data_IF_760613906229
#
_entry.id   IF_760613906229
#
_cell.length_a   1.000
_cell.length_b   1.000
_cell.length_c   1.000
_cell.angle_alpha   90.00
_cell.angle_beta   90.00
_cell.angle_gamma   90.00
#
_symmetry.space_group_name_H-M   'P 1'
#
loop_
_entity.id
_entity.type
_entity.pdbx_description
1 polymer ?
#
# COMPACT_ATOMS: atom_id res chain seq x y z
N UNK A 1 -18.15 14.05 -5.45
CA UNK A 1 -17.70 13.68 -6.09
C UNK A 1 -17.35 14.94 -7.14
N UNK A 2 -15.78 14.27 -6.70
CA UNK A 2 -15.16 15.79 -7.72
C UNK A 2 -14.75 15.11 -9.27
N UNK A 3 -15.36 16.45 -10.46
CA UNK A 3 -14.67 15.54 -11.57
C UNK A 3 -13.60 16.80 -11.76
N UNK A 4 -12.37 15.35 -11.95
CA UNK A 4 -10.78 15.32 -12.08
C UNK A 4 -10.61 15.71 -13.44
N UNK A 5 -11.83 16.22 -14.64
CA UNK A 5 -11.65 15.90 -15.83
C UNK A 5 -11.47 17.85 -16.14
N UNK A 6 -11.74 18.70 -15.07
CA UNK A 6 -11.86 20.23 -15.02
C UNK A 6 -11.16 20.75 -14.06
N UNK A 7 -10.75 22.04 -14.51
CA UNK A 7 -9.48 22.82 -13.95
C UNK A 7 -8.33 23.10 -14.58
N UNK A 8 -7.41 23.38 -13.79
CA UNK A 8 -6.31 23.53 -13.41
C UNK A 8 -5.28 21.77 -13.39
N UNK A 9 -4.22 21.31 -13.97
CA UNK A 9 -4.36 19.71 -13.98
C UNK A 9 -3.52 19.67 -12.45
N UNK A 10 -2.31 20.33 -12.55
CA UNK A 10 -1.70 20.36 -11.24
C UNK A 10 -1.77 20.79 -9.82
N UNK A 11 -2.95 21.54 -9.72
CA UNK A 11 -3.95 22.05 -8.60
C UNK A 11 -4.59 21.38 -8.16
N UNK A 12 -5.51 20.47 -9.43
CA UNK A 12 -6.54 19.35 -9.20
C UNK A 12 -5.80 17.93 -8.60
N UNK A 13 -4.61 17.64 -9.31
CA UNK A 13 -3.94 16.46 -8.59
C UNK A 13 -3.29 16.42 -7.40
N UNK A 14 -2.98 17.76 -7.04
CA UNK A 14 -2.46 18.32 -5.95
C UNK A 14 -3.57 18.08 -4.77
N UNK A 15 -4.52 19.27 -5.05
CA UNK A 15 -5.90 19.23 -3.97
C UNK A 15 -6.52 17.69 -3.74
N UNK A 16 -6.37 16.46 -4.66
CA UNK A 16 -7.02 15.13 -4.42
C UNK A 16 -5.93 14.22 -3.91
N UNK A 17 -4.29 14.78 -3.91
CA UNK A 17 -2.94 13.75 -3.19
C UNK A 17 -2.96 14.04 -1.86
N UNK A 18 -3.23 15.19 -1.52
CA UNK A 18 -2.67 15.75 -0.21
C UNK A 18 -3.72 14.85 0.53
N UNK A 19 -4.96 14.78 0.96
CA UNK A 19 -6.30 14.13 1.40
C UNK A 19 -5.31 12.79 1.54
N UNK A 20 -4.95 11.69 0.70
CA UNK A 20 -4.43 10.47 0.76
C UNK A 20 -3.34 10.55 1.56
N UNK A 21 -2.29 11.83 1.44
CA UNK A 21 -0.80 11.35 1.80
C UNK A 21 -1.03 11.94 3.37
N UNK A 22 -2.20 12.60 3.73
CA UNK A 22 -2.09 12.53 5.34
C UNK A 22 -3.17 11.14 5.64
N UNK A 23 -3.89 10.73 4.85
CA UNK A 23 -4.53 9.59 5.34
C UNK A 23 -3.20 8.37 5.84
N UNK A 24 -2.34 8.52 4.91
CA UNK A 24 -1.02 7.37 4.87
C UNK A 24 -0.18 7.91 5.76
N UNK A 25 0.18 9.11 6.35
CA UNK A 25 1.09 9.62 7.38
C UNK A 25 0.00 9.09 8.53
N UNK A 26 -1.34 9.31 8.84
CA UNK A 26 -1.99 8.36 10.39
C UNK A 26 -1.74 6.83 9.99
N UNK A 27 -1.74 6.63 9.13
CA UNK A 27 -1.25 4.85 8.81
C UNK A 27 -0.35 4.26 9.41
N UNK A 28 1.04 5.07 9.25
CA UNK A 28 1.93 4.90 9.51
C UNK A 28 2.06 4.88 10.85
N UNK A 29 1.34 6.12 11.87
CA UNK A 29 1.36 6.47 13.04
C UNK A 29 0.66 5.32 13.72
N UNK A 30 -0.49 5.03 13.18
CA UNK A 30 -1.70 3.16 13.55
C UNK A 30 -0.59 2.48 13.92
N UNK A 31 0.48 2.35 12.83
CA UNK A 31 1.44 0.93 12.90
C UNK A 31 2.87 1.01 13.86
N UNK A 32 2.90 2.17 14.08
CA UNK A 32 4.15 2.81 15.03
C UNK A 32 3.82 2.65 16.20
N UNK A 33 2.05 3.15 16.63
CA UNK A 33 1.88 3.11 18.39
C UNK A 33 0.67 1.42 18.68
N UNK A 34 0.79 0.87 17.57
CA UNK A 34 0.38 -0.79 17.53
C UNK A 34 1.67 -1.50 18.09
N UNK A 35 2.84 -1.11 17.58
CA UNK A 35 4.15 -1.97 17.90
C UNK A 35 4.26 -1.32 19.45
N UNK A 36 4.65 -0.02 19.72
CA UNK A 36 5.12 0.40 20.94
C UNK A 36 3.68 -0.38 22.11
N UNK A 37 2.50 -0.29 21.62
CA UNK A 37 1.86 -0.62 23.02
C UNK A 37 1.92 -2.13 23.27
N UNK A 38 1.65 -2.87 22.59
CA UNK A 38 1.90 -4.29 21.79
C UNK A 38 3.84 -4.85 22.87
N UNK A 39 4.61 -3.90 22.29
CA UNK A 39 5.73 -4.22 22.98
C UNK A 39 6.11 -3.71 24.56
N UNK A 40 5.35 -2.82 25.02
CA UNK A 40 5.41 -2.22 26.22
C UNK A 40 4.75 -2.73 27.40
N UNK A 41 3.37 -3.14 26.78
CA UNK A 41 2.90 -3.81 27.76
C UNK A 41 2.21 -5.65 28.02
N UNK A 42 2.75 -6.24 26.40
CA UNK A 42 2.90 -7.43 26.62
C UNK A 42 4.23 -8.39 26.39
N UNK A 43 5.37 -6.89 26.06
CA UNK A 43 6.57 -8.21 26.05
C UNK A 43 7.09 -8.41 25.06
N UNK A 44 8.38 -9.23 24.84
CA UNK A 44 8.99 -9.72 23.66
C UNK A 44 8.28 -10.72 22.88
N UNK A 45 7.50 -11.93 23.62
CA UNK A 45 7.26 -13.34 22.97
C UNK A 45 5.86 -12.48 22.66
N UNK A 46 5.20 -11.63 23.29
CA UNK A 46 3.70 -11.03 22.31
C UNK A 46 4.26 -10.60 21.31
N UNK A 47 4.96 -9.53 21.01
CA UNK A 47 5.57 -8.74 20.13
C UNK A 47 5.97 -9.77 18.78
N UNK A 48 6.91 -11.20 19.16
CA UNK A 48 7.42 -11.71 18.15
C UNK A 48 5.82 -12.91 17.64
N UNK A 49 4.94 -13.11 18.83
CA UNK A 49 3.91 -13.78 17.87
C UNK A 49 3.18 -12.34 17.10
N UNK A 50 2.59 -11.43 17.53
CA UNK A 50 1.86 -10.64 16.38
C UNK A 50 2.88 -10.33 15.49
N UNK A 51 4.38 -9.96 15.81
CA UNK A 51 4.96 -9.55 13.90
C UNK A 51 5.17 -11.14 13.27
N UNK A 52 5.08 -11.55 13.58
CA UNK A 52 4.97 -13.53 13.16
C UNK A 52 3.87 -12.99 12.33
N UNK A 53 2.69 -12.81 12.69
CA UNK A 53 1.51 -13.11 11.85
C UNK A 53 1.28 -11.82 11.04
N UNK A 54 2.32 -10.24 11.09
CA UNK A 54 1.86 -9.69 10.48
C UNK A 54 2.06 -9.65 8.89
N UNK A 55 3.20 -10.39 8.63
CA UNK A 55 3.22 -10.81 7.34
C UNK A 55 1.68 -11.14 6.73
N UNK A 56 1.33 -12.51 7.13
CA UNK A 56 -0.10 -12.62 6.66
C UNK A 56 -0.87 -11.74 6.74
N UNK A 57 -0.99 -11.16 7.18
CA UNK A 57 -1.78 -10.03 7.26
C UNK A 57 -1.56 -9.13 6.06
N UNK A 58 -0.28 -8.87 6.16
CA UNK A 58 0.20 -7.80 4.77
C UNK A 58 -0.18 -8.62 3.59
N UNK A 59 0.03 -9.88 3.04
CA UNK A 59 -0.81 -10.54 1.47
C UNK A 59 -2.02 -10.74 1.98
N UNK A 60 -3.03 -10.32 2.65
CA UNK A 60 -4.44 -10.46 2.74
C UNK A 60 -5.05 -8.80 2.33
N UNK A 61 -4.15 -8.02 2.99
CA UNK A 61 -4.31 -6.36 2.64
C UNK A 61 -3.82 -6.45 1.28
N UNK A 62 -2.68 -7.01 0.71
CA UNK A 62 -2.32 -6.52 -0.45
C UNK A 62 -3.22 -7.12 -1.69
N UNK A 63 -3.91 -8.21 -1.27
CA UNK A 63 -5.36 -9.32 -1.90
C UNK A 63 -6.46 -8.05 -2.09
N UNK A 64 -6.73 -7.44 -1.03
CA UNK A 64 -7.98 -6.63 -0.89
C UNK A 64 -7.83 -5.54 -1.56
N UNK A 65 -6.36 -4.85 -1.44
CA UNK A 65 -6.08 -3.46 -2.42
C UNK A 65 -5.82 -3.64 -3.84
N UNK A 66 -5.38 -4.85 -4.46
CA UNK A 66 -5.41 -5.04 -5.81
C UNK A 66 -6.69 -5.01 -6.59
N UNK A 67 -7.73 -5.95 -5.95
CA UNK A 67 -9.20 -5.90 -6.84
C UNK A 67 -9.85 -4.78 -6.20
N UNK A 68 -9.96 -3.94 -5.16
CA UNK A 68 -10.60 -2.48 -5.00
C UNK A 68 -10.04 -1.51 -6.28
N UNK A 69 -8.66 -2.02 -6.61
CA UNK A 69 -7.98 -0.87 -7.15
C UNK A 69 -8.20 -0.96 -8.19
N UNK A 70 -8.85 -2.08 -9.11
CA UNK A 70 -9.43 -2.48 -10.50
C UNK A 70 -10.46 -1.97 -10.28
N UNK A 71 -11.62 -1.79 -9.09
CA UNK A 71 -12.70 -1.68 -8.93
C UNK A 71 -12.43 -0.06 -9.61
N UNK A 72 -12.00 0.53 -8.56
CA UNK A 72 -11.74 2.15 -8.92
C UNK A 72 -10.94 2.76 -10.09
N UNK A 73 -10.27 2.15 -10.56
CA UNK A 73 -10.37 2.36 -12.28
C UNK A 73 -11.20 2.56 -13.25
N UNK A 74 -11.78 1.50 -12.83
CA UNK A 74 -13.03 1.18 -14.16
C UNK A 74 -14.00 2.48 -13.66
N UNK A 75 -14.56 2.72 -12.51
CA UNK A 75 -15.48 3.71 -11.92
C UNK A 75 -15.09 4.56 -11.96
N UNK A 76 -13.45 5.45 -12.17
CA UNK A 76 -13.18 6.34 -12.42
C UNK A 76 -13.19 6.54 -13.99
N UNK A 77 -13.21 5.38 -14.73
CA UNK A 77 -13.27 5.43 -16.54
C UNK A 77 -14.59 5.75 -17.00
N UNK A 78 -15.24 5.17 -15.95
CA UNK A 78 -17.23 5.66 -16.13
C UNK A 78 -17.20 6.78 -15.87
N UNK A 79 -16.88 7.41 -14.98
CA UNK A 79 -17.53 8.92 -14.31
C UNK A 79 -16.70 9.53 -15.06
N UNK A 80 -15.55 9.56 -15.67
CA UNK A 80 -15.06 10.44 -16.63
C UNK A 80 -15.76 10.42 -18.52
N UNK A 81 -16.74 8.68 -18.34
CA UNK A 81 -17.26 8.92 -19.67
C UNK A 81 -18.59 9.27 -19.50
N UNK A 82 -18.85 9.85 -17.68
CA UNK A 82 -20.19 9.85 -17.70
C UNK A 82 -21.08 8.85 -17.88
N UNK A 83 -20.69 7.93 -17.89
CA UNK A 83 -21.96 6.66 -18.06
C UNK A 83 -22.13 6.02 -16.49
N UNK A 84 -22.89 6.71 -16.01
CA UNK A 84 -23.49 6.05 -15.01
C UNK A 84 -23.89 5.25 -14.61
N UNK A 85 -24.72 4.16 -15.43
CA UNK A 85 -25.06 2.92 -15.32
C UNK A 85 -24.27 1.96 -15.19
N UNK A 86 -22.93 2.09 -15.97
CA UNK A 86 -22.15 0.81 -16.04
C UNK A 86 -20.79 1.24 -14.42
N UNK A 87 -20.71 2.66 -14.53
CA UNK A 87 -20.07 2.87 -12.90
C UNK A 87 -20.85 2.36 -11.72
N UNK A 88 -22.08 2.77 -11.51
CA UNK A 88 -22.93 1.70 -10.94
C UNK A 88 -22.96 0.20 -10.78
N UNK A 89 -23.12 -0.22 -12.20
CA UNK A 89 -22.52 -1.80 -11.98
C UNK A 89 -21.29 -2.46 -11.30
N UNK A 90 -20.36 -1.46 -11.82
CA UNK A 90 -18.89 -1.96 -11.37
C UNK A 90 -18.71 -1.40 -10.09
N UNK A 91 -19.38 -0.37 -9.30
CA UNK A 91 -19.27 -0.25 -7.90
C UNK A 91 -19.98 -1.51 -6.80
N UNK A 92 -21.44 -2.10 -7.78
CA UNK A 92 -22.14 -2.90 -7.08
C UNK A 92 -21.07 -4.68 -7.15
N UNK A 93 -20.95 -4.62 -8.37
CA UNK A 93 -20.42 -5.83 -8.73
C UNK A 93 -19.03 -5.88 -8.02
N UNK A 94 -18.02 -5.44 -7.89
CA UNK A 94 -16.99 -4.84 -6.66
C UNK A 94 -16.72 -5.47 -5.47
N UNK A 95 -18.20 -4.48 -5.17
CA UNK A 95 -18.38 -4.18 -3.71
C UNK A 95 -18.81 -6.05 -3.14
N UNK A 96 -19.56 -6.83 -4.32
CA UNK A 96 -20.45 -7.83 -3.60
C UNK A 96 -19.22 -8.68 -4.08
N UNK A 97 -18.62 -8.84 -5.52
CA UNK A 97 -17.19 -10.24 -5.38
C UNK A 97 -16.24 -9.53 -4.30
N UNK A 98 -15.63 -8.49 -3.41
CA UNK A 98 -14.71 -7.92 -2.46
C UNK A 98 -15.61 -8.70 -1.13
N UNK A 99 -17.03 -8.91 -0.93
CA UNK A 99 -17.75 -9.16 0.38
C UNK A 99 -17.65 -10.93 0.59
N UNK A 100 -17.65 -11.75 -1.13
CA UNK A 100 -17.81 -13.15 -1.53
C UNK A 100 -16.59 -13.49 -0.72
N UNK A 101 -15.17 -12.70 -1.88
CA UNK A 101 -13.84 -13.02 -1.62
C UNK A 101 -13.61 -13.56 0.04
N UNK A 102 -13.63 -11.99 0.88
CA UNK A 102 -14.01 -11.70 2.43
C UNK A 102 -13.95 -12.81 2.51
N UNK A 103 -15.44 -13.56 2.42
CA UNK A 103 -15.68 -14.45 3.45
C UNK A 103 -14.77 -15.62 3.01
N UNK A 104 -14.63 -16.62 2.05
CA UNK A 104 -13.65 -17.58 1.31
C UNK A 104 -12.76 -16.69 2.42
N UNK A 105 -11.79 -16.07 2.22
CA UNK A 105 -10.56 -15.74 2.93
C UNK A 105 -10.80 -16.24 4.26
N UNK A 106 -11.61 -15.61 4.93
CA UNK A 106 -11.87 -15.70 6.46
C UNK A 106 -12.30 -16.77 7.12
N UNK A 107 -13.26 -17.88 6.13
CA UNK A 107 -13.43 -18.96 6.36
C UNK A 107 -12.13 -20.14 6.17
N UNK A 108 -11.45 -20.17 4.89
CA UNK A 108 -10.04 -20.76 4.93
C UNK A 108 -9.02 -20.35 5.79
N UNK A 109 -9.15 -19.14 6.06
CA UNK A 109 -7.97 -18.48 6.73
C UNK A 109 -8.11 -19.12 8.65
N UNK A 110 -9.50 -19.06 9.08
CA UNK A 110 -9.57 -18.75 10.12
C UNK A 110 -9.80 -20.86 10.38
N UNK A 111 -9.49 -21.61 9.45
CA UNK A 111 -9.82 -22.78 9.69
C UNK A 111 -7.97 -23.33 9.38
N UNK A 112 -7.73 -22.71 8.59
CA UNK A 112 -5.98 -23.31 8.39
C UNK A 112 -5.31 -22.39 9.38
N UNK A 113 -5.60 -21.43 9.88
CA UNK A 113 -4.57 -20.68 10.58
C UNK A 113 -3.47 -21.06 11.29
N UNK A 114 -3.33 -21.72 12.10
CA UNK A 114 -2.43 -23.09 12.93
C UNK A 114 -1.32 -23.72 11.68
N UNK A 115 -2.14 -24.02 10.83
CA UNK A 115 -1.21 -24.95 9.62
C UNK A 115 -0.33 -23.90 8.76
N UNK A 116 -0.77 -22.49 8.64
CA UNK A 116 0.07 -21.55 7.75
C UNK A 116 1.26 -21.10 8.64
N UNK A 117 1.01 -20.97 10.33
CA UNK A 117 2.06 -20.93 11.39
C UNK A 117 3.04 -21.71 11.45
N UNK A 118 2.32 -22.98 11.46
CA UNK A 118 3.60 -23.99 11.13
C UNK A 118 4.31 -23.99 10.00
N UNK A 119 3.81 -23.60 9.20
CA UNK A 119 4.33 -23.65 7.29
C UNK A 119 5.24 -22.40 7.66
N UNK A 120 5.13 -21.56 8.24
CA UNK A 120 6.14 -20.53 8.21
C UNK A 120 7.01 -20.78 9.64
N UNK A 121 7.33 -21.68 10.34
CA UNK A 121 8.34 -21.49 10.99
C UNK A 121 8.35 -21.74 12.26
N UNK A 122 7.09 -20.76 12.95
CA UNK A 122 6.42 -19.63 13.72
C UNK A 122 6.59 -21.09 15.16
N UNK A 123 8.14 -20.59 16.28
CA UNK A 123 8.08 -20.97 17.67
C UNK A 123 7.31 -21.81 17.96
N UNK A 124 7.37 -22.88 17.94
CA UNK A 124 6.08 -23.75 19.61
C UNK A 124 5.82 -23.05 20.13
N UNK A 125 6.47 -22.09 20.77
CA UNK A 125 6.30 -21.22 22.41
C UNK A 125 5.34 -19.93 21.73
N UNK A 126 5.52 -19.48 20.69
CA UNK A 126 5.05 -18.13 19.78
C UNK A 126 3.03 -18.93 19.75
N UNK A 127 3.39 -19.94 19.21
CA UNK A 127 2.17 -20.33 18.18
C UNK A 127 0.85 -20.12 18.69
N UNK A 128 0.58 -20.15 19.84
CA UNK A 128 -0.96 -20.35 20.66
C UNK A 128 -1.35 -18.74 20.67
N UNK A 129 -0.15 -17.45 21.34
CA UNK A 129 -0.97 -16.64 20.48
C UNK A 129 -1.06 -16.03 19.30
N UNK A 130 0.13 -16.33 18.47
CA UNK A 130 0.03 -15.57 16.95
C UNK A 130 -1.21 -16.47 16.22
N UNK A 131 -1.93 -17.50 16.88
CA UNK A 131 -2.54 -18.44 16.22
C UNK A 131 -4.40 -17.74 17.06
N UNK A 132 -4.12 -17.53 18.12
CA UNK A 132 -5.08 -16.22 18.92
C UNK A 132 -5.65 -15.22 18.32
N UNK A 133 -3.95 -14.18 17.88
CA UNK A 133 -4.14 -13.13 17.02
C UNK A 133 -4.67 -13.45 15.36
N UNK A 134 -4.45 -14.22 14.89
CA UNK A 134 -4.37 -14.65 13.65
C UNK A 134 -5.72 -14.80 13.61
N UNK A 135 -6.64 -15.89 13.92
CA UNK A 135 -7.87 -15.54 13.92
C UNK A 135 -8.71 -14.69 14.23
N UNK A 136 -8.33 -13.81 15.23
CA UNK A 136 -9.34 -12.76 15.14
C UNK A 136 -8.94 -11.59 13.92
N UNK A 137 -8.17 -11.76 13.56
CA UNK A 137 -7.60 -10.86 12.34
C UNK A 137 -8.04 -11.61 11.58
N UNK A 138 -8.56 -12.93 11.03
CA UNK A 138 -9.25 -13.20 10.34
C UNK A 138 -11.12 -12.97 9.94
N UNK A 139 -11.52 -12.74 11.14
CA UNK A 139 -12.76 -12.41 11.22
C UNK A 139 -12.88 -10.86 10.71
N UNK A 140 -11.45 -10.18 11.24
CA UNK A 140 -11.55 -8.79 10.85
C UNK A 140 -11.60 -8.55 8.82
N UNK A 141 -11.01 -9.09 8.39
CA UNK A 141 -10.95 -9.30 6.79
C UNK A 141 -11.84 -9.14 6.15
N UNK A 142 -13.04 -9.11 6.09
CA UNK A 142 -15.07 -9.06 5.90
C UNK A 142 -14.82 -7.60 6.11
N UNK A 143 -14.76 -6.91 6.89
CA UNK A 143 -14.72 -4.90 7.24
C UNK A 143 -13.73 -4.47 6.51
N UNK A 144 -12.58 -5.01 6.39
CA UNK A 144 -11.29 -4.78 5.93
C UNK A 144 -11.43 -4.45 4.08
N UNK A 145 -11.78 -5.76 3.18
CA UNK A 145 -12.36 -5.97 2.18
C UNK A 145 -14.02 -4.94 1.73
N UNK A 146 -14.46 -4.58 2.82
CA UNK A 146 -15.50 -3.83 2.39
C UNK A 146 -15.58 -2.21 2.52
N UNK A 147 -14.44 -1.96 3.55
CA UNK A 147 -13.87 -0.92 3.96
C UNK A 147 -13.03 -0.43 2.41
N UNK A 148 -11.81 -1.39 2.20
CA UNK A 148 -11.10 -0.83 1.03
C UNK A 148 -11.87 -1.07 -0.60
N UNK A 149 -12.85 -1.68 -0.45
CA UNK A 149 -13.69 -1.75 -1.95
C UNK A 149 -14.85 -0.39 -1.90
N UNK A 150 -15.21 0.25 -0.71
CA UNK A 150 -15.95 1.44 -0.50
C UNK A 150 -14.99 2.43 -0.64
N UNK A 151 -13.85 2.64 -0.49
CA UNK A 151 -12.95 3.87 -0.06
C UNK A 151 -11.93 3.76 -1.02
N UNK A 152 -11.91 2.65 -2.29
CA UNK A 152 -11.54 2.49 -3.45
C UNK A 152 -12.77 3.80 -4.53
N UNK A 153 -14.65 2.76 -4.03
CA UNK A 153 -15.26 3.44 -5.03
C UNK A 153 -15.26 5.08 -4.59
N UNK A 154 -14.98 5.57 -3.57
CA UNK A 154 -14.99 7.15 -2.80
C UNK A 154 -14.34 7.42 -4.10
N UNK A 155 -12.87 7.01 -4.10
CA UNK A 155 -11.53 7.66 -4.86
C UNK A 155 -11.84 7.93 -5.82
N UNK A 156 -12.89 6.85 -6.59
CA UNK A 156 -12.75 6.44 -7.97
C UNK A 156 -13.87 7.69 -8.33
N UNK A 157 -14.95 8.25 -7.90
CA UNK A 157 -15.60 8.77 -8.30
C UNK A 157 -14.81 10.49 -7.89
N UNK A 158 -13.86 10.72 -7.75
CA UNK A 158 -13.05 11.65 -6.96
C UNK A 158 -13.29 12.53 -5.33
N UNK A 159 -13.37 11.66 -4.66
CA UNK A 159 -13.67 11.59 -2.99
C UNK A 159 -13.15 11.36 -2.52
N UNK A 160 -11.35 11.74 -2.15
CA UNK A 160 -10.30 11.33 -1.75
C UNK A 160 -10.20 11.87 -0.14
N UNK A 161 -11.09 13.26 0.31
CA UNK A 161 -11.00 13.40 1.21
C UNK A 161 -12.15 12.63 2.72
N UNK A 162 -13.70 12.11 2.19
CA UNK A 162 -13.96 11.35 3.17
C UNK A 162 -13.17 9.44 3.57
N UNK A 163 -12.52 9.30 2.62
CA UNK A 163 -12.04 7.68 2.82
C UNK A 163 -10.55 8.28 3.94
N UNK A 164 -9.84 9.71 3.83
CA UNK A 164 -9.05 9.85 4.97
C UNK A 164 -9.52 10.21 6.27
N UNK A 165 -11.24 10.71 6.13
CA UNK A 165 -11.15 11.45 7.54
C UNK A 165 -12.13 9.91 8.70
N UNK A 166 -12.53 9.37 7.25
CA UNK A 166 -12.70 7.71 8.05
C UNK A 166 -11.48 7.06 8.59
N UNK A 167 -10.44 6.93 7.61
CA UNK A 167 -9.23 6.09 8.17
C UNK A 167 -8.12 6.75 9.50
N UNK A 168 -8.57 8.24 9.69
CA UNK A 168 -8.01 9.39 10.78
C UNK A 168 -8.79 8.70 12.39
N UNK A 169 -10.08 8.80 11.99
CA UNK A 169 -11.00 8.47 13.24
C UNK A 169 -11.15 7.12 13.25
N UNK A 170 -10.73 5.99 12.40
CA UNK A 170 -10.33 4.40 12.44
C UNK A 170 -9.10 4.34 13.55
N UNK A 171 -8.06 5.00 13.15
CA UNK A 171 -6.62 5.07 14.20
C UNK A 171 -6.87 5.54 15.27
N UNK A 172 -7.40 6.55 15.28
CA UNK A 172 -7.70 7.22 16.70
C UNK A 172 -8.16 6.19 17.71
N UNK A 173 -9.76 5.53 17.21
CA UNK A 173 -10.45 4.63 17.70
C UNK A 173 -9.44 3.56 17.79
N UNK A 174 -8.79 3.16 17.03
CA UNK A 174 -7.74 1.55 17.61
C UNK A 174 -6.97 1.88 18.22
N UNK A 175 -6.13 2.97 18.59
CA UNK A 175 -4.92 3.42 19.46
C UNK A 175 -5.87 3.55 21.18
N UNK A 176 -7.12 4.41 21.01
CA UNK A 176 -7.92 3.92 22.09
C UNK A 176 -7.78 2.70 22.42
N UNK A 177 -8.33 2.06 21.90
CA UNK A 177 -9.29 0.61 22.31
C UNK A 177 -7.93 -0.51 22.57
N UNK A 178 -6.59 -0.21 21.66
CA UNK A 178 -5.49 -0.90 22.07
C UNK A 178 -4.73 -0.71 23.59
N UNK A 179 -4.80 0.36 23.98
CA UNK A 179 -4.89 0.78 25.17
C UNK A 179 -5.85 0.24 26.35
N UNK A 180 -7.22 0.21 25.79
CA UNK A 180 -8.30 -0.13 26.99
C UNK A 180 -7.70 -1.71 26.88
N UNK A 181 -7.80 -2.42 25.28
CA UNK A 181 -7.83 -3.98 26.10
C UNK A 181 -6.41 -4.48 26.47
N UNK A 182 -5.18 -4.04 25.99
CA UNK A 182 -4.03 -4.32 26.38
C UNK A 182 -3.68 -4.02 27.39
N UNK A 183 -3.80 -2.56 28.01
CA UNK A 183 -2.91 -2.29 29.07
C UNK A 183 -3.86 -1.99 29.91
N UNK A 184 -5.69 -1.77 30.18
CA UNK A 184 -6.47 -1.84 31.15
C UNK A 184 -6.87 -3.03 31.39
N UNK A 185 -7.68 -3.87 30.64
CA UNK A 185 -7.84 -5.18 30.29
C UNK A 185 -6.96 -6.00 30.91
N UNK A 186 -5.76 -6.35 30.34
CA UNK A 186 -5.06 -6.74 30.07
C UNK A 186 -5.23 -8.28 29.06
N UNK A 187 -6.04 -8.12 28.21
CA UNK A 187 -6.47 -8.98 27.31
C UNK A 187 -5.55 -9.47 26.27
N UNK A 188 -4.08 -9.59 26.57
CA UNK A 188 -3.14 -9.77 26.10
C UNK A 188 -2.79 -9.58 24.12
N UNK A 189 -2.10 -9.94 23.84
CA UNK A 189 -2.29 -10.18 22.08
C UNK A 189 -3.74 -10.04 21.34
N UNK A 190 -4.87 -11.06 22.28
CA UNK A 190 -6.03 -10.82 21.77
C UNK A 190 -6.86 -9.90 21.73
N UNK A 191 -6.56 -8.60 22.47
CA UNK A 191 -7.13 -7.18 23.19
C UNK A 191 -6.53 -6.08 21.95
N UNK A 192 -4.90 -6.87 21.36
CA UNK A 192 -4.52 -5.83 20.23
C UNK A 192 -5.35 -6.03 18.66
N UNK A 193 -5.76 -7.58 18.70
CA UNK A 193 -6.30 -8.38 17.45
C UNK A 193 -7.89 -7.35 17.32
N UNK A 194 -8.62 -7.48 18.73
CA UNK A 194 -9.63 -7.05 19.06
C UNK A 194 -9.90 -5.77 18.56
N UNK A 195 -8.87 -4.90 19.43
CA UNK A 195 -9.04 -3.35 18.71
C UNK A 195 -9.01 -2.85 17.33
N UNK A 196 -8.36 -3.63 16.80
CA UNK A 196 -7.62 -3.44 15.14
C UNK A 196 -9.31 -3.91 14.44
N UNK A 197 -9.91 -4.83 14.74
CA UNK A 197 -11.19 -5.82 13.80
C UNK A 197 -12.17 -4.61 14.29
N UNK A 198 -12.21 -4.17 15.42
CA UNK A 198 -13.80 -3.05 16.09
C UNK A 198 -13.01 -2.17 15.10
N UNK A 199 -12.64 -1.31 14.90
CA UNK A 199 -11.28 0.17 14.07
C UNK A 199 -11.78 0.11 12.87
N UNK A 200 -11.38 -1.40 12.20
CA UNK A 200 -11.83 -1.57 11.04
C UNK A 200 -13.18 -2.07 10.96
N UNK A 201 -14.14 -2.43 11.66
CA UNK A 201 -15.47 -2.40 11.34
C UNK A 201 -16.37 -1.77 11.76
N UNK A 202 -15.93 -0.29 12.05
CA UNK A 202 -16.70 1.17 12.45
C UNK A 202 -15.88 1.75 11.16
N UNK A 203 -14.62 1.71 10.49
CA UNK A 203 -14.56 2.31 9.30
C UNK A 203 -15.46 1.70 8.48
N UNK A 204 -15.59 0.27 8.10
CA UNK A 204 -16.29 0.29 6.83
C UNK A 204 -18.02 0.23 7.07
N UNK A 205 -17.97 0.29 8.52
CA UNK A 205 -19.71 0.71 8.78
C UNK A 205 -20.06 2.62 8.52
N UNK A 206 -18.80 3.48 8.82
CA UNK A 206 -19.00 4.67 8.41
C UNK A 206 -18.93 4.98 7.29
N UNK A 207 -18.03 4.06 6.17
CA UNK A 207 -17.91 4.92 4.99
C UNK A 207 -19.42 4.04 4.33
N UNK A 208 -20.02 2.56 4.67
CA UNK A 208 -20.80 2.61 4.18
C UNK A 208 -22.48 3.30 4.63
N UNK A 209 -22.27 4.03 5.32
CA UNK A 209 -23.62 5.01 6.17
C UNK A 209 -23.21 6.34 5.56
N UNK A 210 -21.92 7.13 5.11
CA UNK A 210 -21.31 8.20 3.75
C UNK A 210 -22.02 7.60 2.60
N UNK A 211 -21.77 6.65 2.22
CA UNK A 211 -22.54 6.25 0.86
C UNK A 211 -23.94 6.04 0.93
N UNK A 212 -25.10 5.35 1.77
CA UNK A 212 -26.00 5.07 1.62
C UNK A 212 -26.31 7.22 1.56
N UNK A 213 -26.12 7.98 2.65
CA UNK A 213 -26.47 9.42 3.20
C UNK A 213 -26.13 10.11 1.86
N UNK A 214 -25.40 10.22 1.51
CA UNK A 214 -24.10 11.11 0.57
C UNK A 214 -24.52 11.02 -0.97
N UNK A 215 -24.45 9.17 -1.57
CA UNK A 215 -24.49 8.73 -2.45
C UNK A 215 -25.76 7.31 -2.85
N UNK A 216 -26.68 8.25 -2.42
CA UNK A 216 -28.00 6.71 -2.23
C UNK A 216 -27.71 5.97 -4.00
N UNK A 217 -28.06 6.57 -4.94
CA UNK A 217 -27.96 5.75 -5.65
C UNK A 217 -26.28 5.76 -6.47
N UNK A 218 -25.41 5.39 -5.80
CA UNK A 218 -24.05 4.88 -6.10
C UNK A 218 -24.42 3.26 -5.85
N UNK A 219 -24.37 2.79 -4.54
CA UNK A 219 -24.33 1.51 -4.00
C UNK A 219 -25.67 0.81 -3.75
N UNK A 220 -26.16 -0.81 -3.75
CA UNK A 220 -27.49 -0.89 -3.00
C UNK A 220 -28.82 -0.66 -3.71
N UNK A 221 -28.64 -0.07 -4.76
CA UNK A 221 -30.09 0.28 -5.75
C UNK A 221 -30.25 -1.43 -6.05
N UNK A 222 -31.59 -1.79 -5.70
CA UNK A 222 -32.10 -3.46 -6.42
C UNK A 222 -32.10 -3.46 -7.22
N UNK A 223 -31.99 -2.70 -8.54
CA UNK A 223 -31.75 -2.87 -10.08
C UNK A 223 -30.25 -3.24 -10.06
N UNK A 224 -29.44 -2.56 -9.67
CA UNK A 224 -27.93 -2.68 -9.96
C UNK A 224 -27.34 -3.49 -8.80
N UNK A 225 -27.94 -4.04 -8.01
CA UNK A 225 -27.42 -5.00 -6.96
C UNK A 225 -27.18 -6.56 -7.71
N UNK A 226 -26.49 -6.39 -8.31
CA UNK A 226 -26.18 -7.93 -9.12
C UNK A 226 -24.76 -8.39 -9.24
N UNK A 227 -24.15 -9.23 -9.26
CA UNK A 227 -22.75 -9.97 -9.98
C UNK A 227 -22.84 -9.58 -11.54
N UNK A 228 -22.52 -8.99 -11.92
CA UNK A 228 -22.03 -8.52 -13.35
C UNK A 228 -20.80 -9.27 -13.79
N UNK A 229 -20.91 -10.50 -14.13
CA UNK A 229 -19.85 -11.17 -15.00
C UNK A 229 -18.41 -10.94 -15.73
N UNK A 230 -18.94 -9.54 -17.18
CA UNK A 230 -18.32 -9.14 -17.81
C UNK A 230 -17.61 -8.28 -17.24
N UNK A 231 -18.64 -6.92 -16.25
CA UNK A 231 -17.73 -6.32 -15.38
C UNK A 231 -16.56 -6.73 -14.15
N UNK A 232 -17.07 -8.01 -13.67
CA UNK A 232 -16.24 -8.19 -12.99
C UNK A 232 -14.60 -8.91 -13.81
N UNK A 233 -14.94 -9.82 -14.81
CA UNK A 233 -13.85 -9.88 -15.94
C UNK A 233 -13.12 -8.86 -16.25
N UNK A 234 -13.67 -7.43 -16.11
CA UNK A 234 -12.56 -6.42 -16.67
C UNK A 234 -12.05 -6.09 -14.86
N UNK A 235 -12.69 -6.14 -14.13
CA UNK A 235 -12.09 -5.77 -12.76
C UNK A 235 -11.08 -6.57 -12.79
N UNK A 236 -11.10 -8.13 -13.03
CA UNK A 236 -9.78 -8.74 -12.26
C UNK A 236 -8.99 -8.81 -13.74
N UNK A 237 -9.14 -8.31 -15.03
CA UNK A 237 -8.09 -8.37 -15.56
C UNK A 237 -7.05 -7.49 -15.54
N UNK A 238 -7.52 -5.90 -14.50
CA UNK A 238 -6.99 -4.79 -13.66
C UNK A 238 -6.32 -5.11 -12.86
N UNK A 239 -6.75 -5.45 -12.16
CA UNK A 239 -7.41 -5.89 -10.81
C UNK A 239 -6.14 -6.60 -10.03
N UNK A 240 -6.00 -8.69 -10.61
CA UNK A 240 -5.55 -9.27 -10.48
C UNK A 240 -3.89 -8.93 -10.72
N UNK A 241 -3.20 -8.03 -11.90
CA UNK A 241 -2.08 -7.43 -12.14
C UNK A 241 -1.48 -6.93 -11.35
N UNK A 242 -2.53 -6.16 -10.59
CA UNK A 242 -1.94 -5.01 -9.73
C UNK A 242 -1.81 -5.55 -8.46
N UNK A 243 -3.25 -6.53 -7.84
CA UNK A 243 -2.72 -7.70 -7.06
C UNK A 243 -1.27 -8.38 -6.54
N UNK A 244 -0.94 -9.15 -7.51
CA UNK A 244 0.20 -9.61 -8.19
C UNK A 244 1.32 -8.98 -7.71
N UNK A 245 1.29 -7.67 -7.98
CA UNK A 245 2.64 -6.58 -8.24
C UNK A 245 2.86 -6.33 -6.60
N UNK A 246 1.97 -5.90 -5.84
CA UNK A 246 1.84 -5.81 -4.67
C UNK A 246 2.53 -6.77 -4.01
N UNK A 247 1.57 -8.35 -3.78
CA UNK A 247 2.40 -9.35 -2.93
C UNK A 247 3.73 -9.79 -3.80
N UNK A 248 4.14 -9.35 -5.37
CA UNK A 248 5.98 -9.80 -5.69
C UNK A 248 6.70 -8.55 -4.51
N UNK A 249 6.38 -7.20 -4.13
CA UNK A 249 7.10 -6.42 -3.59
C UNK A 249 7.14 -7.00 -2.25
N UNK A 250 5.67 -7.22 -1.48
CA UNK A 250 5.45 -7.50 0.03
C UNK A 250 6.99 -9.01 0.33
N UNK A 251 6.95 -9.58 -0.68
CA UNK A 251 7.86 -10.63 -0.68
C UNK A 251 9.32 -10.38 -1.27
N UNK A 252 9.46 -9.49 -1.95
CA UNK A 252 10.62 -9.14 -2.08
C UNK A 252 11.54 -8.62 -1.12
N UNK A 253 10.34 -7.67 -0.27
CA UNK A 253 11.14 -6.97 1.22
C UNK A 253 11.01 -8.26 1.97
N UNK A 254 10.91 -9.24 2.04
CA UNK A 254 11.18 -10.42 3.09
C UNK A 254 12.19 -11.23 2.43
N UNK A 255 12.93 -10.89 1.16
CA UNK A 255 14.21 -11.88 0.59
C UNK A 255 14.91 -11.13 1.41
N UNK A 256 14.94 -9.30 1.05
CA UNK A 256 16.08 -8.26 1.44
C UNK A 256 15.95 -8.72 2.74
N UNK A 257 14.90 -9.09 3.82
CA UNK A 257 15.33 -9.00 5.09
C UNK A 257 16.07 -10.12 5.57
N UNK A 258 15.77 -11.30 4.68
CA UNK A 258 16.64 -12.30 5.27
C UNK A 258 18.00 -12.16 4.90
N UNK A 259 18.38 -11.96 3.58
CA UNK A 259 20.03 -11.39 3.50
C UNK A 259 20.41 -10.56 4.40
N UNK A 260 19.73 -9.75 5.01
CA UNK A 260 19.94 -8.26 5.96
C UNK A 260 20.62 -9.34 7.14
N UNK A 261 19.37 -10.09 7.63
CA UNK A 261 19.43 -10.84 8.95
C UNK A 261 20.73 -12.12 9.12
N UNK A 262 21.37 -12.32 7.98
CA UNK A 262 22.94 -13.01 7.48
C UNK A 262 23.98 -12.11 8.00
N UNK A 263 24.26 -10.64 8.25
CA UNK A 263 25.21 -9.86 8.39
C UNK A 263 25.16 -8.97 10.35
N UNK A 264 24.41 -9.89 10.84
CA UNK A 264 24.25 -9.64 12.59
C UNK A 264 23.42 -8.59 12.83
N UNK A 265 22.70 -8.47 14.27
CA UNK A 265 21.93 -7.74 14.90
C UNK A 265 22.34 -6.21 14.55
N UNK A 266 23.53 -5.59 14.82
CA UNK A 266 23.42 -4.19 13.72
C UNK A 266 22.78 -3.53 12.46
N UNK A 267 23.19 -4.50 11.84
CA UNK A 267 22.85 -4.59 10.55
C UNK A 267 21.45 -4.12 10.49
N UNK A 268 21.11 -5.36 11.28
CA UNK A 268 19.09 -5.51 11.07
C UNK A 268 18.22 -4.26 11.49
N UNK A 269 18.89 -4.15 12.65
CA UNK A 269 18.90 -2.84 13.61
C UNK A 269 18.98 -0.99 12.83
N UNK A 270 20.03 -1.29 12.26
CA UNK A 270 20.31 -0.16 10.51
C UNK A 270 19.22 0.00 9.84
N UNK A 271 19.28 -1.51 9.56
CA UNK A 271 18.21 -1.41 8.02
C UNK A 271 16.78 -1.29 8.58
N UNK A 272 16.07 -1.57 9.84
CA UNK A 272 14.80 -1.61 10.46
C UNK A 272 14.71 0.03 10.65
N UNK A 273 15.29 1.21 11.33
CA UNK A 273 15.42 2.25 11.31
C UNK A 273 15.73 2.51 9.92
N UNK A 274 16.77 2.48 8.75
CA UNK A 274 16.10 3.13 8.07
C UNK A 274 15.04 2.96 7.05
N UNK A 275 14.62 1.52 6.83
CA UNK A 275 13.61 1.64 6.21
C UNK A 275 12.25 2.50 7.03
N UNK A 276 12.44 2.61 8.13
CA UNK A 276 11.14 3.46 8.28
C UNK A 276 11.29 4.68 8.27
N UNK A 277 12.76 5.43 7.98
CA UNK A 277 12.63 6.94 6.98
C UNK A 277 12.25 6.54 5.48
N UNK A 278 12.68 5.65 5.02
CA UNK A 278 12.21 5.76 3.81
C UNK A 278 10.55 5.81 3.19
N UNK A 279 10.19 4.98 4.51
CA UNK A 279 8.64 4.56 4.22
C UNK A 279 8.06 6.07 4.21
N UNK A 280 8.40 7.00 5.34
CA UNK A 280 7.89 8.60 5.40
C UNK A 280 8.87 9.19 4.35
N UNK A 281 10.05 8.98 3.32
CA UNK A 281 10.35 9.89 2.00
C UNK A 281 9.81 9.93 1.04
N UNK A 282 9.41 8.05 1.21
CA UNK A 282 8.35 7.68 -0.38
C UNK A 282 6.95 8.05 -0.58
N UNK A 283 6.50 8.22 0.75
CA UNK A 283 5.11 8.40 0.92
C UNK A 283 4.44 9.39 -0.22
N UNK A 284 5.09 10.77 -0.40
CA UNK A 284 4.55 11.65 -1.28
C UNK A 284 5.00 11.25 -2.53
N UNK A 285 5.47 10.64 -3.46
CA UNK A 285 5.82 9.80 -4.76
C UNK A 285 4.70 8.86 -4.49
N UNK A 286 4.47 7.99 -3.58
CA UNK A 286 3.57 6.84 -4.00
C UNK A 286 2.25 7.70 -3.82
N UNK A 287 1.90 8.39 -3.27
CA UNK A 287 0.39 9.44 -3.13
C UNK A 287 0.42 10.00 -4.31
N UNK A 288 1.02 10.86 -5.02
CA UNK A 288 1.16 11.35 -5.93
C UNK A 288 0.73 10.50 -7.29
N UNK A 289 1.37 9.15 -7.46
CA UNK A 289 1.16 8.22 -8.11
C UNK A 289 -0.54 7.68 -8.42
N UNK A 290 -0.90 7.08 -6.75
CA UNK A 290 -2.05 7.32 -6.67
C UNK A 290 -3.31 8.22 -7.48
N UNK A 291 -2.61 9.69 -7.09
CA UNK A 291 -3.65 10.70 -7.22
C UNK A 291 -3.92 10.79 -9.09
N UNK A 292 -2.16 10.57 -9.44
CA UNK A 292 -2.67 10.76 -11.14
C UNK A 292 -3.20 9.29 -11.57
N UNK A 293 -3.16 8.45 -10.79
CA UNK A 293 -4.43 7.29 -11.30
C UNK A 293 -5.36 7.57 -11.38
N UNK A 294 -6.18 8.04 -10.94
CA UNK A 294 -7.57 8.69 -10.73
C UNK A 294 -7.77 9.57 -11.69
N UNK A 295 -6.55 10.84 -11.44
CA UNK A 295 -7.03 11.76 -12.85
C UNK A 295 -6.87 11.41 -13.88
N UNK A 296 -5.67 10.24 -14.37
CA UNK A 296 -5.99 9.88 -15.58
C UNK A 296 -6.86 8.87 -15.89
N UNK A 297 -7.56 7.96 -14.83
CA UNK A 297 -8.95 7.42 -15.51
C UNK A 297 -10.00 8.05 -15.56
N UNK A 298 -9.90 9.06 -14.75
CA UNK A 298 -11.05 10.01 -15.40
C UNK A 298 -11.20 10.59 -16.94
N UNK A 299 -9.95 11.00 -16.91
CA UNK A 299 -9.54 11.67 -18.21
C UNK A 299 -9.52 11.02 -19.56
N UNK A 300 -9.37 9.68 -19.32
CA UNK A 300 -8.87 9.00 -20.15
C UNK A 300 -10.66 8.10 -20.36
N UNK A 301 -11.72 8.24 -19.52
CA UNK A 301 -12.57 7.97 -20.29
C UNK A 301 -13.16 8.89 -20.51
N UNK A 302 -12.83 10.23 -20.11
CA UNK A 302 -13.64 11.47 -20.98
C UNK A 302 -12.91 12.04 -21.98
N UNK A 303 -12.07 10.86 -22.57
CA UNK A 303 -11.38 11.69 -23.73
C UNK A 303 -10.26 12.47 -23.92
N UNK A 304 -9.86 12.71 -22.64
CA UNK A 304 -9.19 13.88 -23.13
C UNK A 304 -7.92 13.67 -22.78
N UNK A 305 -7.26 13.66 -23.39
CA UNK A 305 -5.49 12.96 -23.38
C UNK A 305 -4.65 13.86 -23.57
N UNK A 306 -4.97 15.27 -23.80
CA UNK A 306 -3.85 16.35 -23.64
C UNK A 306 -3.98 16.73 -22.26
N UNK A 307 -4.90 16.57 -21.28
CA UNK A 307 -5.08 16.93 -20.30
C UNK A 307 -4.15 15.54 -19.48
N UNK A 308 -4.26 14.47 -19.53
CA UNK A 308 -3.65 13.36 -19.19
C UNK A 308 -1.73 13.56 -18.89
N UNK A 309 -1.46 13.96 -20.70
CA UNK A 309 -0.45 14.12 -21.00
C UNK A 309 0.73 15.05 -19.95
N UNK A 310 -0.37 16.32 -20.22
CA UNK A 310 0.02 17.70 -19.18
C UNK A 310 0.01 17.48 -17.88
N UNK A 311 -1.06 16.64 -17.17
CA UNK A 311 -0.59 16.36 -15.63
C UNK A 311 0.67 15.52 -15.55
N UNK A 312 0.51 14.42 -16.18
CA UNK A 312 1.79 13.37 -15.77
C UNK A 312 2.92 14.10 -16.08
N UNK A 313 3.54 15.06 -17.26
CA UNK A 313 4.34 16.25 -16.79
C UNK A 313 4.44 16.92 -15.69
N UNK A 314 3.20 18.03 -15.46
CA UNK A 314 3.46 19.05 -14.17
C UNK A 314 4.02 17.50 -12.76
N UNK A 315 3.04 16.67 -12.64
CA UNK A 315 2.97 15.66 -11.54
C UNK A 315 4.91 15.28 -11.48
N UNK A 316 5.29 14.57 -12.67
CA UNK A 316 6.91 14.40 -12.88
C UNK A 316 7.73 15.56 -12.41
N UNK A 317 7.39 16.70 -12.83
CA UNK A 317 8.43 18.01 -12.58
C UNK A 317 8.55 18.12 -11.14
N UNK A 318 7.08 18.11 -10.60
CA UNK A 318 6.74 18.37 -9.12
C UNK A 318 7.36 17.52 -8.25
N UNK A 319 6.85 15.88 -8.51
CA UNK A 319 7.57 14.88 -7.86
C UNK A 319 9.22 14.49 -7.71
N UNK A 320 9.61 14.95 -8.89
CA UNK A 320 11.41 14.82 -8.47
C UNK A 320 11.58 16.32 -8.04
N UNK A 321 11.06 17.41 -8.12
CA UNK A 321 11.16 18.68 -7.62
C UNK A 321 11.73 18.18 -6.15
N UNK A 322 10.41 17.98 -5.59
CA UNK A 322 9.92 17.19 -4.05
C UNK A 322 10.91 16.05 -3.73
N UNK A 323 11.48 15.43 -4.60
CA UNK A 323 12.01 14.16 -4.21
C UNK A 323 13.64 14.27 -4.20
N UNK A 324 14.50 15.79 -5.14
CA UNK A 324 15.41 16.11 -4.98
C UNK A 324 16.06 17.02 -3.56
N UNK A 325 14.92 17.40 -3.22
CA UNK A 325 14.70 17.83 -1.80
C UNK A 325 14.95 17.28 -0.97
N UNK A 326 13.96 16.11 -0.43
CA UNK A 326 14.24 14.92 0.13
C UNK A 326 15.50 14.31 0.19
N UNK A 327 16.32 14.03 -1.37
CA UNK A 327 17.34 13.35 -1.62
C UNK A 327 18.61 14.28 -0.46
N UNK A 328 18.67 15.07 -1.07
CA UNK A 328 19.51 16.09 -0.64
C UNK A 328 19.53 16.40 1.33
N UNK A 329 18.31 16.48 1.81
CA UNK A 329 18.26 16.39 3.48
C UNK A 329 18.74 15.15 4.10
N UNK A 330 18.04 14.12 3.42
CA UNK A 330 18.44 12.98 3.93
C UNK A 330 20.39 12.60 3.35
N UNK A 331 20.70 12.81 2.90
CA UNK A 331 21.94 12.55 2.18
C UNK A 331 22.98 13.32 3.02
N UNK A 332 22.74 14.48 3.61
CA UNK A 332 23.33 16.12 4.55
C UNK A 332 23.13 15.15 5.63
N UNK A 333 22.24 14.90 6.46
CA UNK A 333 21.99 14.48 7.92
C UNK A 333 21.26 12.73 7.77
N UNK A 334 22.32 12.05 7.51
CA UNK A 334 22.01 10.47 7.53
C UNK A 334 21.74 9.77 8.73
N UNK A 335 23.00 10.58 9.21
CA UNK A 335 23.28 9.77 11.02
C UNK A 335 22.48 10.84 11.60
N UNK A 336 21.65 11.75 11.81
CA UNK A 336 20.78 12.55 12.60
C UNK A 336 19.35 11.72 12.35
N UNK A 337 18.95 11.51 11.13
CA UNK A 337 17.78 10.61 10.57
C UNK A 337 18.01 9.47 11.90
N UNK A 338 18.87 8.66 11.52
CA UNK A 338 19.49 6.97 12.07
C UNK A 338 19.00 7.25 13.82
N UNK A 339 19.84 8.77 14.04
CA UNK A 339 20.04 8.07 15.70
C UNK A 339 18.20 9.07 16.62
N UNK A 340 17.24 9.38 15.82
CA UNK A 340 16.29 9.18 16.63
C UNK A 340 15.53 7.99 16.81
N UNK A 341 16.33 6.70 16.22
CA UNK A 341 15.70 5.55 16.51
C UNK A 341 16.25 4.15 17.11
N UNK A 342 17.88 4.67 16.86
CA UNK A 342 18.83 3.98 17.54
C UNK A 342 20.58 4.80 17.73
N UNK A 343 20.90 4.73 18.87
CA UNK A 343 21.44 5.55 19.22
C UNK A 343 22.87 4.48 19.34
N UNK A 344 22.98 3.36 18.60
CA UNK A 344 24.26 2.80 18.15
C UNK A 344 25.20 3.34 17.53
N UNK A 345 26.52 3.64 17.69
CA UNK A 345 27.85 4.27 16.87
C UNK A 345 27.65 2.93 15.13
N UNK A 346 27.45 1.75 15.68
CA UNK A 346 27.33 0.80 14.65
C UNK A 346 26.64 1.21 13.80
N UNK A 347 25.23 0.90 14.74
CA UNK A 347 24.29 1.00 13.92
C UNK A 347 23.51 2.47 12.87
N UNK A 348 24.03 3.41 13.84
CA UNK A 348 23.94 4.77 13.02
C UNK A 348 25.02 4.71 11.65
N UNK A 349 26.63 4.07 11.93
CA UNK A 349 27.58 4.02 10.85
C UNK A 349 26.35 2.95 9.63
N UNK A 350 26.31 1.96 9.79
CA UNK A 350 25.35 0.98 8.89
C UNK A 350 24.54 2.05 8.19
N UNK A 351 23.34 2.05 8.89
CA UNK A 351 22.25 2.90 8.66
C UNK A 351 22.42 4.37 7.62
N UNK A 352 23.67 5.11 8.01
CA UNK A 352 24.08 6.04 7.60
C UNK A 352 24.76 5.83 5.57
N UNK A 353 25.44 4.28 6.08
CA UNK A 353 25.97 4.30 4.85
C UNK A 353 24.25 4.05 3.42
N UNK A 354 23.11 3.14 4.16
CA UNK A 354 22.19 2.92 3.50
C UNK A 354 21.55 4.21 3.05
N UNK A 355 21.27 5.13 3.75
CA UNK A 355 20.35 5.84 3.47
C UNK A 355 21.15 7.10 2.12
N UNK A 356 22.57 7.04 2.55
CA UNK A 356 23.48 8.30 1.72
C UNK A 356 22.85 7.45 -0.09
N UNK A 357 22.85 6.19 0.25
CA UNK A 357 22.65 5.10 -1.37
C UNK A 357 21.56 5.06 -1.76
N UNK A 358 20.47 4.83 -0.79
CA UNK A 358 19.19 4.48 -1.28
C UNK A 358 18.75 6.08 -1.76
N UNK A 359 18.92 7.50 -0.94
CA UNK A 359 18.62 8.69 -1.06
C UNK A 359 19.01 9.52 -2.03
N UNK A 360 20.11 8.82 -2.89
CA UNK A 360 20.46 9.54 -4.25
C UNK A 360 19.49 8.90 -5.65
N UNK A 361 18.70 8.44 -5.05
CA UNK A 361 17.58 7.72 -6.21
C UNK A 361 16.46 7.97 -5.89
N UNK A 362 16.06 8.29 -4.82
CA UNK A 362 14.23 8.78 -4.66
C UNK A 362 14.14 9.27 -6.14
N UNK A 363 14.47 10.05 -6.85
CA UNK A 363 14.15 10.53 -7.89
C UNK A 363 13.53 9.46 -9.07
N UNK A 364 14.37 8.15 -8.93
CA UNK A 364 14.23 7.23 -9.70
C UNK A 364 13.06 6.67 -9.25
N UNK A 365 12.96 6.25 -8.07
CA UNK A 365 11.63 5.94 -7.66
C UNK A 365 10.15 6.75 -7.58
N UNK A 366 10.32 7.77 -7.19
CA UNK A 366 9.59 8.93 -7.64
C UNK A 366 8.64 8.86 -9.23
N UNK A 367 9.75 8.81 -10.22
CA UNK A 367 9.70 8.71 -11.64
C UNK A 367 8.88 7.24 -11.98
N UNK A 368 8.79 6.60 -11.17
CA UNK A 368 8.61 4.75 -11.31
C UNK A 368 7.22 4.83 -10.64
N UNK A 369 6.87 5.63 -9.75
CA UNK A 369 5.73 5.66 -9.02
C UNK A 369 4.75 6.26 -10.05
N UNK A 370 4.80 7.49 -10.62
CA UNK A 370 4.30 8.32 -11.41
C UNK A 370 3.97 7.67 -12.45
N UNK A 371 4.75 7.15 -13.31
CA UNK A 371 4.56 6.04 -14.59
C UNK A 371 3.69 4.99 -13.96
N UNK A 372 3.78 4.33 -13.04
CA UNK A 372 2.75 3.05 -12.42
C UNK A 372 1.55 3.95 -12.11
N UNK A 373 1.19 5.47 -11.90
CA UNK A 373 0.22 5.89 -11.80
C UNK A 373 -0.62 6.15 -13.17
N UNK A 374 0.10 6.63 -14.17
CA UNK A 374 -0.18 6.79 -15.35
C UNK A 374 -0.68 5.36 -16.18
N UNK A 375 0.34 4.36 -16.28
CA UNK A 375 -0.24 3.13 -16.36
C UNK A 375 -1.35 2.37 -15.62
N UNK A 376 -1.22 2.56 -14.83
CA UNK A 376 -2.98 1.66 -14.05
C UNK A 376 -3.75 2.95 -14.61
N UNK A 377 -4.25 3.88 -14.53
CA UNK A 377 -4.90 5.19 -14.72
C UNK A 377 -5.48 4.73 -16.49
N UNK A 378 -4.51 4.21 -17.46
CA UNK A 378 -5.08 3.75 -18.54
C UNK A 378 -5.70 2.01 -18.19
N UNK A 379 -5.78 1.35 -17.44
CA UNK A 379 -5.74 0.09 -17.08
C UNK A 379 -4.84 -0.71 -17.14
N UNK A 380 -4.00 -0.35 -18.00
CA UNK A 380 -2.76 -1.33 -18.08
C UNK A 380 -1.76 -1.69 -16.77
N UNK A 381 -2.62 -2.65 -16.16
CA UNK A 381 -1.69 -3.25 -14.97
C UNK A 381 -0.71 -4.24 -14.80
N UNK A 382 -1.07 -5.02 -16.71
CA UNK A 382 -0.04 -6.22 -16.89
C UNK A 382 1.52 -5.23 -16.52
N UNK A 383 1.73 -3.78 -17.25
CA UNK A 383 3.61 -3.17 -17.61
C UNK A 383 3.61 -2.94 -16.04
N UNK A 384 2.77 -2.51 -15.12
CA UNK A 384 3.63 -2.25 -14.04
C UNK A 384 3.98 -4.17 -13.40
N UNK A 385 3.37 -4.81 -13.35
CA UNK A 385 3.58 -6.25 -12.89
C UNK A 385 4.87 -6.52 -13.39
N UNK A 386 4.88 -6.58 -15.11
CA UNK A 386 6.23 -7.22 -15.49
C UNK A 386 7.36 -6.12 -15.14
N UNK A 387 7.30 -5.11 -15.08
CA UNK A 387 8.21 -4.27 -14.96
C UNK A 387 8.30 -4.40 -13.37
N UNK A 388 8.01 -4.95 -12.52
CA UNK A 388 8.08 -5.36 -10.94
C UNK A 388 8.77 -6.69 -11.09
N UNK A 389 8.53 -7.89 -11.46
CA UNK A 389 8.92 -8.36 -11.68
C UNK A 389 10.42 -8.44 -12.15
N UNK A 390 10.65 -7.66 -13.31
CA UNK A 390 11.65 -7.19 -13.69
C UNK A 390 12.77 -6.74 -12.50
N UNK A 391 12.23 -5.60 -11.77
CA UNK A 391 13.09 -5.07 -10.81
C UNK A 391 13.42 -5.49 -10.06
N UNK A 392 12.16 -6.87 -8.89
CA UNK A 392 12.87 -7.74 -7.88
C UNK A 392 13.71 -8.81 -8.32
N UNK A 393 12.97 -9.82 -9.56
CA UNK A 393 13.37 -10.89 -9.58
C UNK A 393 14.13 -10.87 -10.34
N UNK A 394 14.26 -10.09 -11.51
CA UNK A 394 15.69 -10.18 -12.44
C UNK A 394 16.72 -9.16 -11.73
N UNK A 395 16.51 -8.61 -11.31
CA UNK A 395 17.97 -7.68 -11.30
C UNK A 395 18.03 -6.99 -9.50
N UNK A 396 17.67 -6.61 -8.48
CA UNK A 396 17.71 -6.32 -6.56
C UNK A 396 17.76 -7.87 -6.22
N UNK A 397 17.10 -8.94 -6.61
CA UNK A 397 17.26 -9.85 -5.66
C UNK A 397 17.99 -10.57 -5.85
N UNK A 398 18.74 -11.20 -6.99
CA UNK A 398 20.21 -11.57 -7.46
C UNK A 398 21.15 -10.34 -7.32
N UNK A 399 21.34 -9.52 -7.51
CA UNK A 399 22.24 -8.77 -7.16
C UNK A 399 22.54 -8.43 -6.12
N UNK A 400 21.07 -8.40 -5.18
CA UNK A 400 21.70 -8.42 -3.80
C UNK A 400 22.43 -9.82 -3.12
N UNK A 401 21.88 -10.67 -3.64
CA UNK A 401 22.72 -12.28 -3.47
C UNK A 401 24.18 -12.13 -3.65
N UNK A 402 24.45 -12.16 -5.02
CA UNK A 402 25.72 -11.55 -5.72
C UNK A 402 26.72 -10.85 -5.01
N UNK A 403 26.28 -9.51 -4.21
CA UNK A 403 27.00 -8.63 -4.37
C UNK A 403 26.81 -8.52 -2.87
N UNK A 404 26.32 -8.53 -1.92
CA UNK A 404 26.61 -9.36 -0.63
C UNK A 404 27.37 -10.36 -0.42
N UNK A 405 27.94 -11.00 -1.18
CA UNK A 405 29.05 -12.21 -1.24
C UNK A 405 30.48 -11.30 -1.70
N UNK A 406 30.78 -10.38 -2.04
CA UNK A 406 31.49 -9.53 -2.23
C UNK A 406 32.06 -8.75 -1.51
N UNK A 407 33.21 -7.71 -1.63
CA UNK A 407 33.93 -7.21 -0.40
C UNK A 407 32.86 -5.96 -0.17
N UNK A 408 31.89 -5.69 -1.15
CA UNK A 408 30.86 -4.75 -0.49
C UNK A 408 29.98 -4.98 0.42
N UNK A 409 29.94 -6.11 0.69
CA UNK A 409 28.91 -7.21 2.16
C UNK A 409 27.60 -6.40 1.77
N UNK A 410 27.26 -5.64 2.95
CA UNK A 410 25.66 -5.30 3.53
C UNK A 410 25.52 -4.07 1.90
N UNK A 411 26.29 -3.57 1.62
CA UNK A 411 26.16 -2.28 0.61
C UNK A 411 25.42 -2.94 -0.48
N UNK A 412 26.29 -3.98 -1.24
CA UNK A 412 25.40 -4.81 -1.98
C UNK A 412 24.00 -5.20 -1.79
N UNK A 413 23.74 -5.26 -0.53
CA UNK A 413 22.03 -5.14 -0.72
C UNK A 413 21.58 -3.74 -1.09
N UNK A 414 21.94 -2.72 -0.87
CA UNK A 414 21.66 -1.19 -0.91
C UNK A 414 22.04 -0.53 -2.07
N UNK A 415 22.79 -1.18 -2.77
CA UNK A 415 23.12 -1.02 -4.25
C UNK A 415 22.19 -1.74 -4.99
N UNK A 416 21.84 -2.57 -4.93
CA UNK A 416 20.93 -3.73 -5.33
C UNK A 416 19.31 -2.89 -6.10
N UNK A 417 19.06 -2.37 -4.79
CA UNK A 417 17.77 -1.65 -4.53
C UNK A 417 17.40 -0.61 -5.83
N UNK A 418 18.49 0.45 -6.33
CA UNK A 418 18.42 1.35 -7.12
C UNK A 418 18.60 1.02 -8.74
N UNK A 419 19.55 -0.22 -8.72
CA UNK A 419 19.64 -0.94 -10.22
C UNK A 419 18.25 -1.72 -10.55
N UNK A 420 17.79 -2.42 -9.41
CA UNK A 420 15.99 -2.86 -9.69
C UNK A 420 15.17 -1.78 -9.96
N UNK A 421 15.33 -0.93 -9.67
CA UNK A 421 14.10 0.57 -9.53
C UNK A 421 14.63 0.85 -11.41
N UNK A 422 15.89 1.53 -11.62
CA UNK A 422 16.27 1.74 -12.84
C UNK A 422 15.53 0.89 -14.17
N UNK A 423 16.02 -0.85 -13.58
CA UNK A 423 15.56 -1.64 -14.29
C UNK A 423 13.41 -1.95 -14.86
N UNK A 424 13.30 -1.47 -13.67
CA UNK A 424 11.91 -1.42 -13.96
C UNK A 424 11.42 -0.32 -14.34
N UNK A 425 12.12 1.18 -13.92
CA UNK A 425 11.49 2.24 -14.41
C UNK A 425 11.64 2.50 -16.52
N UNK A 426 13.13 1.62 -17.12
CA UNK A 426 13.23 1.81 -18.41
C UNK A 426 11.96 1.14 -18.72
N UNK A 427 11.20 -0.06 -18.51
CA UNK A 427 10.28 -0.98 -19.20
C UNK A 427 8.61 -0.14 -18.96
N UNK A 428 8.80 0.74 -17.71
CA UNK A 428 7.61 1.48 -17.70
C UNK A 428 7.51 2.86 -18.96
N UNK A 429 8.78 3.43 -18.96
CA UNK A 429 9.24 4.45 -19.88
C UNK A 429 8.85 3.88 -21.36
N UNK A 430 9.93 2.82 -21.86
CA UNK A 430 9.76 2.00 -22.80
C UNK A 430 7.89 2.05 -23.60
N UNK A 431 7.36 1.33 -22.60
CA UNK A 431 5.98 1.29 -23.17
C UNK A 431 4.93 2.37 -22.86
N UNK A 432 4.80 3.67 -22.16
CA UNK A 432 4.46 4.23 -22.20
C UNK A 432 5.31 5.43 -23.49
N UNK A 433 6.23 5.32 -23.70
CA UNK A 433 6.75 6.09 -25.48
C UNK A 433 6.15 5.57 -26.49
N UNK A 434 5.26 4.21 -25.87
CA UNK A 434 4.50 3.12 -26.97
C UNK A 434 3.46 3.13 -27.03
N UNK A 435 2.58 4.06 -26.06
CA UNK A 435 1.12 4.29 -26.12
C UNK A 435 1.61 5.86 -26.26
N UNK A 436 2.05 6.55 -25.92
CA UNK A 436 1.88 7.88 -26.14
C UNK A 436 1.96 8.30 -28.08
N UNK A 437 2.55 6.97 -28.70
CA UNK A 437 2.13 7.37 -30.41
C UNK A 437 1.24 6.75 -30.79
N UNK A 438 0.30 6.25 -30.18
CA UNK A 438 -0.85 5.45 -30.87
C UNK A 438 -1.68 5.74 -29.93
N UNK A 439 -1.59 7.36 -29.07
CA UNK A 439 -2.85 7.90 -28.70
C UNK A 439 -2.98 9.69 -29.33
#
# INVERSE_FOLDING_TARGET
MKDLTKGNELKTIIYFSLPILIGNLFQQIYNISDTIIVGNFLGKESLAAVGSSYQINVLIIAVSIGISLGTSILISQYFGAKDMDNLKITANTGFIFSIVLSLIVTTLGFLLSNNILILINVPQKLLLEANIYLKIIFIGVVPTFGYNSLTNTLKGVGDSKTPTYILITSVILNIILDIFFVAVLNSGVAGAAIATVISQFVSFFLCLLYIKFKYPNLIFQKHYFNLNFNILKEILIIGMPAMLQQVLISLGFIVIQILVNGFGTDCIAAFISASRIDSFAELPSINLGQALMTFTAQNYGAKKIDRIIKGGKDSLILGISFSIIISIIIFIFPAFFISIFNRNPEVIFIGNQYLRIISAFYVIFCTMQILNGLLLGYGKSLVPLIASITSFCMFQVPLAILLSKTSLGYNGIWIAAPIGWTGGLLIRVWYFIKISKKI
#
